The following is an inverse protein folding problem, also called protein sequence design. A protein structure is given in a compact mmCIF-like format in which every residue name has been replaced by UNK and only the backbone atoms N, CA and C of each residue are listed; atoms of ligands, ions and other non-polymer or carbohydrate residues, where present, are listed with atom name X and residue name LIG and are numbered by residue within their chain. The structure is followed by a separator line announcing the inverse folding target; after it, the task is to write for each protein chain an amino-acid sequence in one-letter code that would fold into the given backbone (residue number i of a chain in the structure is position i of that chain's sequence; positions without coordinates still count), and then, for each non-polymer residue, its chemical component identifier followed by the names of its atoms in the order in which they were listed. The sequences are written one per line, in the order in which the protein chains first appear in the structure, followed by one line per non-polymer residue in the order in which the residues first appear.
data_IF_227716300260
#
_entry.id   IF_227716300260
#
_cell.length_a   1.000
_cell.length_b   1.000
_cell.length_c   1.000
_cell.angle_alpha   90.00
_cell.angle_beta   90.00
_cell.angle_gamma   90.00
#
_symmetry.space_group_name_H-M   'P 1'
#
loop_
_entity.id
_entity.type
_entity.pdbx_description
1 polymer ?
#
# COMPACT_ATOMS: atom_id res chain seq x y z
N UNK A 1 1.69 14.21 -15.90
CA UNK A 1 1.56 12.73 -15.56
C UNK A 1 0.29 11.65 -16.43
N UNK A 2 1.01 10.62 -16.58
CA UNK A 2 0.26 10.10 -17.52
C UNK A 2 -0.76 9.32 -16.61
N UNK A 3 -1.73 8.11 -17.47
CA UNK A 3 -2.63 7.69 -16.90
C UNK A 3 -1.85 6.54 -16.62
N UNK A 4 -2.04 5.93 -15.42
CA UNK A 4 -1.35 4.35 -14.89
C UNK A 4 -1.61 3.43 -14.49
N UNK A 5 -1.78 2.32 -14.50
CA UNK A 5 -2.35 1.18 -14.16
C UNK A 5 -1.76 -0.19 -13.35
N UNK A 6 -2.09 -0.91 -12.32
CA UNK A 6 -1.32 -1.97 -11.64
C UNK A 6 -2.45 -2.86 -11.43
N UNK A 7 -2.27 -3.52 -12.16
CA UNK A 7 -2.95 -5.20 -12.22
C UNK A 7 -2.55 -5.99 -11.37
N UNK A 8 -3.21 -6.70 -10.54
CA UNK A 8 -2.60 -7.47 -9.49
C UNK A 8 -3.67 -9.11 -9.79
N UNK A 9 -3.47 -10.19 -9.45
CA UNK A 9 -4.50 -11.42 -9.88
C UNK A 9 -3.60 -11.79 -8.20
N UNK A 10 -5.19 -12.16 -7.69
CA UNK A 10 -5.43 -13.28 -6.32
C UNK A 10 -4.57 -14.36 -6.38
N UNK A 11 -4.02 -15.05 -5.32
CA UNK A 11 -3.98 -16.64 -5.02
C UNK A 11 -5.44 -17.33 -5.39
N UNK A 12 -6.30 -17.12 -5.35
CA UNK A 12 -7.32 -18.13 -5.37
C UNK A 12 -8.02 -17.76 -6.92
N UNK A 13 -7.20 -16.90 -7.47
CA UNK A 13 -8.41 -16.57 -9.29
C UNK A 13 -6.75 -17.11 -9.82
N UNK A 14 -5.51 -17.41 -9.20
CA UNK A 14 -4.31 -17.68 -10.14
C UNK A 14 -4.79 -19.13 -10.97
N UNK A 15 -5.57 -20.00 -10.44
CA UNK A 15 -5.41 -21.12 -10.63
C UNK A 15 -6.88 -21.60 -11.55
N UNK A 16 -7.54 -20.51 -11.45
CA UNK A 16 -9.12 -20.35 -12.30
C UNK A 16 -8.50 -19.78 -13.32
N UNK A 17 -7.18 -18.55 -13.53
CA UNK A 17 -6.90 -18.35 -14.99
C UNK A 17 -6.00 -18.79 -15.45
N UNK A 18 -5.02 -19.28 -15.12
CA UNK A 18 -3.52 -19.90 -15.44
C UNK A 18 -3.92 -21.42 -15.66
N UNK A 19 -3.38 -22.00 -16.83
CA UNK A 19 -3.22 -22.93 -16.30
C UNK A 19 -1.02 -23.38 -16.30
N UNK A 20 -0.26 -23.98 -15.50
CA UNK A 20 1.14 -24.02 -15.33
C UNK A 20 1.60 -23.56 -14.03
N UNK A 21 3.18 -23.05 -13.87
CA UNK A 21 3.65 -22.67 -12.50
C UNK A 21 2.71 -21.34 -12.02
N UNK A 22 3.08 -21.77 -10.54
CA UNK A 22 2.24 -20.27 -9.86
C UNK A 22 3.81 -19.88 -9.15
N UNK A 23 2.97 -18.47 -8.95
CA UNK A 23 4.41 -17.77 -7.72
C UNK A 23 4.68 -18.16 -6.74
N UNK A 24 5.65 -18.89 -6.36
CA UNK A 24 6.21 -19.17 -5.01
C UNK A 24 5.64 -18.48 -3.77
N UNK A 25 5.31 -17.15 -4.12
CA UNK A 25 4.73 -16.31 -2.65
C UNK A 25 3.27 -15.82 -2.95
N UNK A 26 2.85 -16.51 -3.88
CA UNK A 26 1.17 -16.23 -3.75
C UNK A 26 0.43 -16.76 -3.34
N UNK A 27 0.09 -16.39 -2.10
CA UNK A 27 -0.69 -16.90 -0.71
C UNK A 27 -2.01 -15.83 -0.48
N UNK A 28 -2.94 -16.15 0.13
CA UNK A 28 -3.44 -15.20 0.73
C UNK A 28 -2.95 -14.40 2.14
N UNK A 29 -3.02 -13.55 2.24
CA UNK A 29 -3.12 -12.71 3.59
C UNK A 29 -3.54 -13.14 4.60
N UNK A 30 -3.20 -13.83 5.83
CA UNK A 30 -3.42 -14.14 6.72
C UNK A 30 -3.65 -13.42 7.60
N UNK A 31 -4.34 -13.39 8.42
CA UNK A 31 -5.50 -12.20 9.34
C UNK A 31 -4.17 -12.65 10.37
N UNK A 32 -4.14 -11.65 11.24
CA UNK A 32 -3.12 -11.43 12.30
C UNK A 32 -4.15 -10.63 13.65
N UNK A 33 -4.42 -11.00 14.50
CA UNK A 33 -4.98 -10.37 15.91
C UNK A 33 -4.02 -10.19 16.94
N UNK A 34 -4.39 -9.26 17.16
CA UNK A 34 -3.01 -8.53 18.46
C UNK A 34 -4.05 -8.00 19.10
N UNK A 35 -3.79 -7.96 20.72
CA UNK A 35 -4.23 -7.12 21.86
C UNK A 35 -5.24 -6.12 21.83
N UNK A 36 -4.89 -5.23 20.66
CA UNK A 36 -5.56 -3.89 20.84
C UNK A 36 -5.83 -3.87 18.97
N UNK A 37 -5.08 -4.47 18.21
CA UNK A 37 -5.51 -3.92 16.72
C UNK A 37 -5.67 -5.14 15.70
N UNK A 38 -6.38 -5.50 14.68
CA UNK A 38 -6.40 -6.23 13.99
C UNK A 38 -6.06 -6.35 12.86
N UNK A 39 -5.00 -7.01 11.48
CA UNK A 39 -5.05 -7.28 10.33
C UNK A 39 -6.34 -8.61 9.22
N UNK A 40 -7.18 -8.17 8.88
CA UNK A 40 -8.28 -9.02 8.81
C UNK A 40 -7.54 -9.66 7.51
N UNK A 41 -7.55 -10.67 7.06
CA UNK A 41 -7.88 -11.13 5.89
C UNK A 41 -8.88 -10.78 5.05
N UNK A 42 -8.63 -10.42 3.69
CA UNK A 42 -9.78 -9.34 3.03
C UNK A 42 -9.36 -9.67 1.25
N UNK A 43 -9.75 -10.92 1.49
CA UNK A 43 -9.54 -12.39 -0.25
C UNK A 43 -10.10 -11.53 -1.54
N UNK A 44 -9.55 -10.82 -2.67
CA UNK A 44 -9.87 -10.30 -3.85
C UNK A 44 -9.29 -11.62 -5.09
N UNK A 45 -9.59 -11.28 -6.30
CA UNK A 45 -9.83 -12.25 -7.26
C UNK A 45 -8.61 -11.15 -8.02
N UNK A 46 -8.85 -9.88 -8.12
CA UNK A 46 -8.44 -8.84 -9.10
C UNK A 46 -8.39 -7.83 -8.44
N UNK A 47 -7.18 -7.04 -8.74
CA UNK A 47 -6.79 -5.66 -8.21
C UNK A 47 -6.26 -4.58 -9.11
N UNK A 48 -6.94 -3.68 -9.08
CA UNK A 48 -6.39 -2.29 -10.50
C UNK A 48 -6.08 -1.02 -9.05
N UNK A 49 -4.93 -1.46 -9.50
CA UNK A 49 -4.79 0.35 -8.69
C UNK A 49 -3.74 1.05 -9.98
N UNK A 50 -5.45 2.48 -10.06
CA UNK A 50 -4.91 3.25 -11.15
C UNK A 50 -4.81 4.55 -10.74
N UNK A 51 -3.62 4.93 -11.30
CA UNK A 51 -3.46 6.30 -11.20
C UNK A 51 -3.28 7.42 -12.38
N UNK A 52 -4.02 8.77 -12.39
CA UNK A 52 -3.92 9.81 -13.23
C UNK A 52 -3.52 10.89 -12.14
N UNK A 53 -3.49 11.88 -13.33
CA UNK A 53 -2.99 13.33 -12.74
C UNK A 53 -4.77 14.10 -12.15
N UNK A 54 -5.64 13.70 -12.59
CA UNK A 54 -7.06 13.82 -12.81
C UNK A 54 -8.01 12.43 -12.33
N UNK A 55 -8.67 12.79 -11.36
CA UNK A 55 -9.88 12.07 -10.77
C UNK A 55 -10.72 11.09 -11.79
N UNK A 56 -11.15 11.99 -12.48
CA UNK A 56 -11.99 11.79 -14.22
C UNK A 56 -11.62 10.47 -15.10
N UNK A 57 -9.83 10.39 -14.99
CA UNK A 57 -9.18 9.60 -15.35
C UNK A 57 -9.25 8.19 -15.06
N UNK A 58 -9.14 8.75 -13.70
CA UNK A 58 -9.23 7.09 -12.67
C UNK A 58 -10.87 6.48 -13.00
N UNK A 59 -11.57 7.61 -12.40
CA UNK A 59 -13.18 6.92 -12.83
C UNK A 59 -13.04 6.56 -13.79
N UNK A 60 -13.22 6.97 -15.22
CA UNK A 60 -13.57 6.51 -16.54
C UNK A 60 -12.61 5.38 -16.38
N UNK A 61 -11.26 4.87 -16.92
CA UNK A 61 -10.37 3.80 -17.07
C UNK A 61 -11.44 2.54 -15.75
N UNK A 62 -11.35 3.02 -14.33
CA UNK A 62 -12.12 2.00 -13.58
C UNK A 62 -13.78 1.55 -14.27
N UNK A 63 -14.49 2.35 -14.54
CA UNK A 63 -15.67 2.02 -15.23
C UNK A 63 -15.88 1.44 -16.41
N UNK A 64 -14.45 1.69 -17.34
CA UNK A 64 -14.72 0.49 -18.21
C UNK A 64 -13.93 -0.80 -17.99
N UNK A 65 -13.24 -0.87 -16.96
CA UNK A 65 -12.67 -2.04 -16.59
C UNK A 65 -13.85 -2.91 -15.93
N UNK A 66 -14.69 -2.03 -15.08
CA UNK A 66 -16.01 -2.32 -14.23
C UNK A 66 -16.89 -3.14 -15.88
N UNK A 67 -17.22 -2.45 -16.65
CA UNK A 67 -17.93 -2.49 -17.73
C UNK A 67 -17.94 -4.17 -18.22
N UNK A 68 -16.20 -3.69 -18.59
CA UNK A 68 -15.80 -5.05 -19.70
C UNK A 68 -15.80 -6.42 -18.62
N UNK A 69 -15.78 -6.38 -17.38
CA UNK A 69 -15.52 -7.67 -16.42
C UNK A 69 -16.97 -8.07 -16.37
N UNK A 70 -18.23 -7.27 -16.58
CA UNK A 70 -19.19 -7.37 -16.25
C UNK A 70 -19.84 -8.84 -16.76
N UNK A 71 -20.68 -9.64 -15.45
CA UNK A 71 -21.22 -10.93 -15.46
C UNK A 71 -19.67 -11.83 -15.42
N UNK A 72 -18.36 -11.69 -15.51
CA UNK A 72 -17.27 -11.89 -14.83
C UNK A 72 -16.65 -11.92 -13.70
N UNK A 73 -16.99 -10.84 -12.72
CA UNK A 73 -16.47 -10.43 -11.74
C UNK A 73 -17.43 -9.44 -10.83
N UNK A 74 -17.38 -9.16 -10.01
CA UNK A 74 -18.04 -8.36 -9.74
C UNK A 74 -16.98 -7.03 -8.50
N UNK A 75 -17.36 -5.67 -8.04
CA UNK A 75 -16.48 -5.03 -7.16
C UNK A 75 -16.83 -5.69 -5.88
N UNK A 76 -16.01 -5.92 -4.92
CA UNK A 76 -16.25 -6.34 -3.29
C UNK A 76 -15.34 -5.34 -2.60
N UNK A 77 -14.49 -3.76 -3.29
CA UNK A 77 -13.98 -3.12 -2.76
C UNK A 77 -13.91 -2.19 -3.58
N UNK A 78 -13.96 -0.81 -3.15
CA UNK A 78 -13.82 0.33 -4.09
C UNK A 78 -13.19 1.71 -3.33
N UNK A 79 -11.85 2.08 -3.31
CA UNK A 79 -11.31 3.09 -2.78
C UNK A 79 -10.85 4.01 -3.29
N UNK A 80 -10.88 5.57 -3.12
CA UNK A 80 -10.77 7.16 -3.84
C UNK A 80 -10.20 7.46 -3.27
N UNK A 81 -8.81 7.57 -3.45
CA UNK A 81 -7.97 8.17 -2.43
C UNK A 81 -7.53 9.17 -3.71
N UNK A 82 -6.66 10.27 -2.90
CA UNK A 82 -6.02 11.14 -3.68
C UNK A 82 -4.67 12.00 -2.96
N UNK A 83 -4.10 13.01 -3.86
CA UNK A 83 -2.93 13.55 -3.44
C UNK A 83 -3.26 14.65 -2.49
N UNK A 84 -2.71 14.42 -0.92
CA UNK A 84 -2.78 15.26 0.00
C UNK A 84 -1.86 16.84 -0.05
N UNK A 85 -1.34 17.83 0.86
CA UNK A 85 -0.92 18.38 0.81
C UNK A 85 0.57 18.33 0.99
N UNK A 86 1.77 18.60 0.17
CA UNK A 86 3.24 18.13 0.46
C UNK A 86 3.60 16.94 0.09
N UNK A 87 2.60 16.33 0.03
CA UNK A 87 3.21 14.60 -0.17
C UNK A 87 2.68 13.45 1.38
N UNK A 88 1.57 14.63 1.93
CA UNK A 88 1.79 14.14 3.78
C UNK A 88 0.26 13.47 3.09
N UNK A 89 0.28 12.32 4.27
CA UNK A 89 -1.07 11.67 4.66
C UNK A 89 -1.80 12.23 5.50
N UNK A 90 -3.08 12.24 5.74
CA UNK A 90 -3.81 12.97 6.63
C UNK A 90 -3.66 12.75 8.29
N UNK A 91 -2.82 12.14 8.61
CA UNK A 91 -2.18 12.33 9.96
C UNK A 91 -1.34 13.59 9.75
N UNK A 92 -0.64 14.52 8.77
CA UNK A 92 -0.03 15.86 8.28
C UNK A 92 1.39 15.56 8.23
N UNK A 93 1.66 13.70 8.31
CA UNK A 93 3.70 13.50 7.99
C UNK A 93 3.34 13.54 6.45
N UNK A 94 4.86 13.23 6.10
CA UNK A 94 5.37 13.32 4.52
C UNK A 94 5.43 11.77 4.66
N UNK A 95 4.55 11.07 3.66
CA UNK A 95 4.75 9.74 3.20
C UNK A 95 6.01 9.25 2.23
N UNK A 96 5.96 8.18 2.55
CA UNK A 96 7.00 7.27 1.68
C UNK A 96 8.23 7.69 1.85
N UNK A 97 8.64 8.14 2.82
CA UNK A 97 10.12 8.92 3.23
C UNK A 97 11.52 7.60 2.96
N UNK A 98 10.51 6.47 3.57
CA UNK A 98 11.33 5.14 3.24
C UNK A 98 11.82 4.48 2.16
N UNK A 99 10.86 4.70 0.98
CA UNK A 99 10.78 4.01 -0.06
C UNK A 99 11.94 4.24 -0.93
N UNK A 100 12.71 3.10 -1.29
CA UNK A 100 14.08 2.87 -1.74
C UNK A 100 13.69 3.61 -3.32
N UNK A 101 14.91 3.96 -3.91
CA UNK A 101 14.88 4.72 -5.37
C UNK A 101 16.05 4.38 -5.93
N UNK A 102 15.76 4.29 -7.18
CA UNK A 102 16.78 4.13 -8.49
C UNK A 102 16.37 2.24 -8.38
N UNK A 103 17.63 1.60 -8.51
CA UNK A 103 18.08 0.91 -8.92
C UNK A 103 17.63 -0.29 -7.22
N UNK A 104 17.80 0.20 -6.05
CA UNK A 104 17.36 0.00 -4.51
C UNK A 104 16.06 -0.29 -4.97
N UNK A 105 15.03 0.40 -5.57
CA UNK A 105 13.43 0.26 -5.45
C UNK A 105 13.25 -1.01 -6.58
N UNK A 106 14.28 -1.16 -7.39
CA UNK A 106 13.76 -2.66 -8.08
C UNK A 106 14.33 -3.44 -7.63
N UNK A 107 14.99 -3.39 -7.31
CA UNK A 107 15.49 -4.82 -6.46
C UNK A 107 14.81 -5.15 -5.32
N UNK A 108 14.07 -4.40 -4.59
CA UNK A 108 13.03 -4.24 -3.49
C UNK A 108 11.60 -4.89 -3.92
N UNK A 109 11.36 -5.03 -5.43
CA UNK A 109 10.07 -4.83 -5.35
C UNK A 109 10.00 -6.15 -6.79
N UNK A 110 11.28 -6.71 -7.43
CA UNK A 110 11.27 -7.32 -8.20
C UNK A 110 12.01 -8.80 -7.84
N UNK A 111 10.54 -9.89 -8.61
CA UNK A 111 11.17 -11.45 -8.41
C UNK A 111 12.43 -11.48 -8.93
N UNK A 112 13.42 -12.28 -8.82
CA UNK A 112 14.64 -12.35 -8.98
C UNK A 112 14.92 -13.74 -9.85
N UNK A 113 15.94 -14.45 -9.39
CA UNK A 113 16.71 -15.81 -9.63
C UNK A 113 16.24 -16.98 -8.54
N UNK A 114 15.50 -16.25 -7.49
CA UNK A 114 14.63 -16.97 -7.15
C UNK A 114 13.38 -17.47 -6.89
N UNK A 115 12.72 -17.54 -8.33
CA UNK A 115 11.75 -18.01 -8.79
C UNK A 115 11.75 -17.40 -10.37
N UNK A 116 12.42 -18.24 -11.09
CA UNK A 116 13.56 -17.30 -12.31
C UNK A 116 11.78 -17.39 -13.43
N UNK A 117 10.54 -18.42 -12.92
CA UNK A 117 9.71 -18.67 -13.96
C UNK A 117 8.53 -17.45 -14.05
N UNK A 118 8.80 -16.44 -12.96
CA UNK A 118 7.95 -15.06 -12.61
C UNK A 118 8.89 -13.56 -12.56
N UNK A 119 10.34 -14.21 -12.91
CA UNK A 119 11.50 -13.23 -13.22
C UNK A 119 10.74 -11.73 -13.51
N UNK A 120 11.11 -10.44 -13.18
CA UNK A 120 10.85 -8.90 -13.54
C UNK A 120 9.22 -9.17 -13.03
N UNK A 121 8.10 -10.17 -12.48
CA UNK A 121 6.95 -9.90 -11.70
C UNK A 121 7.18 -9.34 -10.20
N UNK A 122 6.36 -9.26 -9.82
CA UNK A 122 5.81 -8.04 -8.35
C UNK A 122 5.02 -8.59 -7.63
N UNK A 123 5.22 -8.81 -6.34
CA UNK A 123 3.79 -9.28 -5.09
C UNK A 123 3.55 -7.80 -5.04
N UNK A 124 1.60 -7.91 -5.00
CA UNK A 124 1.07 -7.07 -4.53
C UNK A 124 0.78 -6.89 -3.12
N UNK A 125 0.55 -6.52 -2.23
CA UNK A 125 -0.12 -6.10 -0.67
C UNK A 125 -0.52 -4.82 -0.95
N UNK A 126 -1.76 -4.77 -0.24
CA UNK A 126 -3.01 -3.90 -0.20
C UNK A 126 -3.48 -3.66 1.46
N UNK A 127 -2.60 -2.47 2.15
CA UNK A 127 -3.17 -2.02 3.42
C UNK A 127 -4.07 -0.85 4.01
N UNK A 128 -4.94 -1.48 4.15
CA UNK A 128 -6.05 -0.52 4.58
C UNK A 128 -6.08 -0.09 6.13
N UNK A 129 -5.68 1.52 6.38
CA UNK A 129 -5.57 1.78 8.06
C UNK A 129 -6.87 2.62 8.50
N UNK A 130 -7.56 2.13 9.96
CA UNK A 130 -8.40 3.34 9.75
C UNK A 130 -7.75 4.32 11.08
N UNK A 131 -7.35 5.45 11.11
CA UNK A 131 -7.18 6.41 12.22
C UNK A 131 -8.15 6.67 12.95
N UNK A 132 -8.33 6.61 14.12
CA UNK A 132 -8.92 7.41 15.54
C UNK A 132 -8.70 8.99 15.30
N UNK A 133 -9.11 9.70 13.98
CA UNK A 133 -8.48 11.42 14.17
C UNK A 133 -9.01 12.09 15.01
N UNK A 134 -10.02 11.53 16.44
CA UNK A 134 -10.20 12.17 17.20
C UNK A 134 -9.38 12.93 18.41
N UNK A 135 -8.88 11.16 18.38
CA UNK A 135 -7.69 11.30 19.22
C UNK A 135 -6.29 11.47 18.86
N UNK A 136 -6.16 11.40 17.78
CA UNK A 136 -4.89 11.83 17.03
C UNK A 136 -5.27 13.78 17.17
N UNK A 137 -6.33 14.32 16.67
CA UNK A 137 -6.36 15.79 16.69
C UNK A 137 -6.31 16.65 18.44
N UNK A 138 -6.21 15.32 18.72
CA UNK A 138 -6.28 15.80 20.77
C UNK A 138 -4.62 15.77 21.31
N UNK A 139 -3.54 15.49 19.99
CA UNK A 139 -2.17 15.26 20.73
C UNK A 139 -1.39 16.35 20.49
N UNK A 140 -0.77 16.78 21.32
CA UNK A 140 0.07 18.28 20.36
C UNK A 140 1.00 17.74 19.55
N UNK A 141 1.67 18.52 18.86
CA UNK A 141 2.46 18.41 17.23
C UNK A 141 3.49 17.37 17.84
N UNK A 142 4.38 17.86 19.46
CA UNK A 142 5.44 17.18 19.72
C UNK A 142 4.78 15.92 20.35
N UNK A 143 3.87 15.33 20.47
CA UNK A 143 3.03 13.97 20.68
C UNK A 143 3.11 13.04 19.60
N UNK A 144 2.48 14.11 18.56
CA UNK A 144 2.40 13.31 17.15
C UNK A 144 3.87 12.95 16.79
N UNK A 145 4.34 14.12 16.85
CA UNK A 145 6.14 13.85 16.22
C UNK A 145 6.70 12.70 16.94
N UNK A 146 6.68 11.97 17.94
CA UNK A 146 7.06 11.63 18.92
C UNK A 146 6.51 10.02 18.57
N UNK A 147 5.12 9.88 18.27
CA UNK A 147 4.72 8.64 17.68
C UNK A 147 5.02 8.09 16.39
N UNK A 148 5.28 9.57 15.63
CA UNK A 148 5.78 9.40 14.16
C UNK A 148 7.32 9.15 14.01
N UNK A 149 8.06 9.47 14.96
CA UNK A 149 9.46 9.33 15.37
C UNK A 149 10.32 10.68 14.18
N UNK A 150 9.48 11.34 13.77
CA UNK A 150 9.92 12.57 12.78
C UNK A 150 9.42 14.05 13.05
N UNK A 151 10.03 15.11 12.80
CA UNK A 151 9.29 16.49 12.98
C UNK A 151 8.08 16.95 11.91
N UNK A 152 6.84 16.87 12.19
CA UNK A 152 6.04 17.44 11.50
C UNK A 152 6.35 18.30 10.22
N UNK A 153 6.76 19.77 10.72
CA UNK A 153 6.94 20.50 9.80
C UNK A 153 8.10 20.20 8.40
N UNK A 154 9.50 20.06 9.13
CA UNK A 154 10.31 19.87 8.69
C UNK A 154 10.87 18.79 7.73
N UNK A 155 10.04 17.40 8.29
CA UNK A 155 10.13 15.81 7.57
C UNK A 155 11.76 15.60 8.21
N UNK A 156 12.11 16.51 9.02
CA UNK A 156 13.61 15.90 9.75
C UNK A 156 13.20 14.09 10.78
N UNK A 157 14.03 13.78 10.31
CA UNK A 157 13.78 12.43 11.20
C UNK A 157 14.18 12.85 12.85
N UNK A 158 14.14 12.24 13.78
CA UNK A 158 14.32 12.43 15.03
C UNK A 158 15.49 11.50 15.09
N UNK A 159 16.59 12.23 16.02
CA UNK A 159 17.91 11.56 16.31
C UNK A 159 17.63 10.01 17.26
N UNK A 160 18.47 9.40 17.44
CA UNK A 160 18.38 7.48 17.53
C UNK A 160 18.08 7.98 19.04
N UNK A 161 19.12 8.90 19.61
CA UNK A 161 18.54 8.84 21.05
C UNK A 161 17.69 10.01 21.95
N UNK A 162 16.71 10.36 20.97
CA UNK A 162 15.68 10.72 21.26
C UNK A 162 13.84 10.16 20.83
N UNK A 163 14.30 9.64 19.50
CA UNK A 163 13.29 8.88 18.69
C UNK A 163 13.14 7.76 19.82
N UNK A 164 11.22 7.36 20.26
CA UNK A 164 11.17 6.49 20.64
C UNK A 164 11.24 5.31 20.03
N UNK A 165 11.55 4.30 20.51
CA UNK A 165 12.11 2.61 20.21
C UNK A 165 10.16 2.27 19.76
N UNK A 166 9.38 2.37 19.55
CA UNK A 166 7.92 2.30 19.78
C UNK A 166 7.23 3.46 18.34
N UNK A 167 7.90 4.29 17.90
CA UNK A 167 7.56 5.16 17.22
C UNK A 167 7.55 4.52 15.50
N UNK A 168 6.39 4.87 15.07
CA UNK A 168 6.50 4.82 13.51
C UNK A 168 7.61 4.35 12.70
N UNK A 169 8.51 5.19 12.35
CA UNK A 169 10.55 4.95 11.92
C UNK A 169 10.83 4.11 12.34
N UNK A 170 10.90 3.70 13.21
CA UNK A 170 11.93 3.50 14.43
C UNK A 170 11.16 1.64 14.18
N UNK A 171 10.04 1.26 13.99
CA UNK A 171 9.53 0.08 14.03
C UNK A 171 9.48 -0.12 12.51
N UNK A 172 9.89 0.30 11.82
CA UNK A 172 9.71 0.46 10.04
C UNK A 172 11.17 0.48 9.01
N UNK A 173 12.31 0.72 9.63
CA UNK A 173 13.17 0.83 9.46
C UNK A 173 13.82 -0.55 8.48
N UNK A 174 13.98 -0.03 7.40
CA UNK A 174 14.97 -1.44 6.24
C UNK A 174 15.99 -1.46 6.52
#
# INVERSE_FOLDING_TARGET
GGLAVVAGVGSAAWDRLFAGPRPAELHPFRALDGDRHQAPATPGDLLFHIRAATMDLCWELGSLIVGRLAGAATVVDEVQGFKYFDERDLLGFVDGTENPSGSAAEDAVTIGAEDSAFAGGSYVIVQKYLHDMTAWDGLTVEEQERVVGRAKLSNVEMADDVKPANSHVALNTI
#
